data_IF_584709108572
#
_entry.id   IF_584709108572
#
_cell.length_a   1.000
_cell.length_b   1.000
_cell.length_c   1.000
_cell.angle_alpha   90.00
_cell.angle_beta   90.00
_cell.angle_gamma   90.00
#
_symmetry.space_group_name_H-M   'P 1'
#
loop_
_entity.id
_entity.type
_entity.pdbx_description
1 polymer ?
#
# COMPACT_ATOMS: atom_id res chain seq x y z
N UNK A 1 -23.70 9.47 -17.48
CA UNK A 1 -22.55 8.54 -17.27
C UNK A 1 -22.72 9.19 -15.52
N UNK A 2 -22.10 8.45 -15.03
CA UNK A 2 -21.75 9.09 -13.37
C UNK A 2 -20.16 8.89 -13.73
N UNK A 3 -19.70 10.13 -13.00
CA UNK A 3 -18.26 10.34 -13.30
C UNK A 3 -17.58 9.15 -12.88
N UNK A 4 -16.29 8.80 -13.31
CA UNK A 4 -14.81 8.08 -12.64
C UNK A 4 -14.72 8.55 -11.35
N UNK A 5 -14.84 7.86 -10.22
CA UNK A 5 -13.87 8.21 -8.90
C UNK A 5 -13.10 7.37 -8.58
N UNK A 6 -12.28 7.60 -7.85
CA UNK A 6 -10.85 6.76 -6.99
C UNK A 6 -11.10 7.62 -5.79
N UNK A 7 -11.00 6.31 -5.04
CA UNK A 7 -11.50 6.16 -3.63
C UNK A 7 -10.09 5.47 -3.13
N UNK A 8 -9.27 6.10 -2.25
CA UNK A 8 -8.05 5.42 -1.38
C UNK A 8 -8.39 4.77 -0.89
N UNK A 9 -8.30 3.61 0.06
CA UNK A 9 -8.82 3.18 1.13
C UNK A 9 -6.82 2.44 2.01
N UNK A 10 -6.82 3.19 2.71
CA UNK A 10 -5.85 3.23 3.98
C UNK A 10 -5.95 2.02 5.09
N UNK A 11 -5.13 1.00 5.14
CA UNK A 11 -5.28 0.08 6.21
C UNK A 11 -3.61 0.20 7.15
N UNK A 12 -3.81 0.60 8.00
CA UNK A 12 -2.21 1.28 8.39
C UNK A 12 -2.54 0.82 10.27
N UNK A 13 -1.31 0.44 10.63
CA UNK A 13 -0.69 0.57 11.87
C UNK A 13 0.77 0.57 12.29
N UNK A 14 0.63 1.24 13.20
CA UNK A 14 2.03 2.08 13.54
C UNK A 14 3.00 2.24 12.42
N UNK A 15 2.68 3.25 11.84
CA UNK A 15 3.41 4.07 10.46
C UNK A 15 3.70 5.24 10.89
N UNK A 16 3.71 5.82 11.88
CA UNK A 16 3.79 7.03 11.91
C UNK A 16 4.61 8.29 11.43
N UNK A 17 5.34 7.33 11.25
CA UNK A 17 6.93 8.50 10.23
C UNK A 17 6.70 8.69 8.62
N UNK A 18 6.17 8.13 8.16
CA UNK A 18 5.39 8.49 6.76
C UNK A 18 4.04 8.58 6.39
N UNK A 19 3.43 7.95 7.29
CA UNK A 19 2.22 8.25 6.39
C UNK A 19 1.24 9.80 6.93
N UNK A 20 1.53 10.46 7.28
CA UNK A 20 1.49 11.78 7.01
C UNK A 20 1.86 12.11 4.90
N UNK A 21 3.09 11.88 5.27
CA UNK A 21 3.53 11.97 3.83
C UNK A 21 3.12 11.03 2.52
N UNK A 22 2.46 9.95 2.95
CA UNK A 22 1.77 9.18 1.95
C UNK A 22 0.32 9.68 1.94
N UNK A 23 0.02 9.81 2.53
CA UNK A 23 -1.43 10.77 2.41
C UNK A 23 -1.30 11.86 1.65
N UNK A 24 -0.42 13.24 1.77
CA UNK A 24 -0.28 13.97 0.91
C UNK A 24 0.24 14.06 0.02
N UNK A 25 0.82 12.74 -0.56
CA UNK A 25 1.14 12.25 -2.07
C UNK A 25 0.25 11.78 -3.09
N UNK A 26 -0.94 11.58 -1.96
CA UNK A 26 -2.43 10.24 -3.14
C UNK A 26 -3.17 11.38 -2.76
N UNK A 27 -3.32 12.61 -2.15
CA UNK A 27 -4.40 13.06 -1.88
C UNK A 27 -5.25 14.14 -3.13
N UNK A 28 -4.68 14.46 -3.80
CA UNK A 28 -5.24 14.79 -4.91
C UNK A 28 -5.51 14.07 -5.85
N UNK A 29 -4.88 13.11 -6.13
CA UNK A 29 -5.46 12.13 -6.91
C UNK A 29 -6.42 11.20 -6.86
N UNK A 30 -7.24 10.68 -5.19
CA UNK A 30 -8.26 10.49 -4.74
C UNK A 30 -9.91 11.52 -4.43
N UNK A 31 -10.58 11.17 -4.88
CA UNK A 31 -11.76 11.66 -4.97
C UNK A 31 -12.43 11.45 -2.97
N UNK A 32 -11.81 10.60 -2.58
CA UNK A 32 -12.05 9.68 -1.16
C UNK A 32 -11.25 9.11 -0.73
N UNK A 33 -11.10 9.37 0.36
CA UNK A 33 -9.47 8.63 1.11
C UNK A 33 -10.65 8.21 2.51
N UNK A 34 -10.53 7.07 2.60
CA UNK A 34 -10.98 5.94 3.70
C UNK A 34 -9.47 5.60 4.72
N UNK A 35 -9.76 5.82 5.72
CA UNK A 35 -8.70 5.44 6.93
C UNK A 35 -8.54 4.24 7.60
N UNK A 36 -8.33 3.38 7.42
CA UNK A 36 -8.79 1.98 8.89
C UNK A 36 -7.48 2.04 9.59
N UNK A 37 -7.70 2.41 10.91
CA UNK A 37 -6.68 2.14 11.87
C UNK A 37 -6.71 0.84 12.50
N UNK A 38 -5.73 0.07 12.58
CA UNK A 38 -5.97 -1.48 13.23
C UNK A 38 -5.24 -1.30 14.35
N UNK A 39 -5.84 -0.68 15.60
CA UNK A 39 -5.26 -0.42 17.05
C UNK A 39 -3.54 0.00 17.08
N UNK A 40 -3.58 1.26 16.42
CA UNK A 40 -2.12 1.94 16.52
C UNK A 40 -1.63 2.06 17.96
N UNK A 41 -0.79 2.07 18.14
CA UNK A 41 0.02 2.61 19.50
C UNK A 41 1.01 3.55 19.28
N UNK A 42 1.32 3.77 18.30
CA UNK A 42 1.93 5.24 18.15
C UNK A 42 1.31 6.88 17.82
N UNK A 43 1.62 7.35 16.81
CA UNK A 43 1.10 8.56 16.33
C UNK A 43 0.44 8.70 15.38
N UNK A 44 0.40 7.35 14.65
CA UNK A 44 -0.38 6.90 13.26
C UNK A 44 -2.44 7.33 13.39
N UNK A 45 -2.57 6.58 14.48
CA UNK A 45 -4.21 7.80 14.65
C UNK A 45 -4.13 9.26 15.02
N UNK A 46 -3.39 9.43 15.53
CA UNK A 46 -3.81 11.17 15.78
C UNK A 46 -3.46 11.62 14.25
N UNK A 47 -2.34 11.58 13.56
CA UNK A 47 -2.44 11.85 12.16
C UNK A 47 -3.99 11.48 11.23
N UNK A 48 -4.05 10.11 11.05
CA UNK A 48 -5.54 9.77 10.87
C UNK A 48 -6.47 10.97 11.33
N UNK A 49 -6.62 11.23 12.25
CA UNK A 49 -7.40 12.46 13.28
C UNK A 49 -7.46 13.85 12.62
N UNK A 50 -6.09 13.88 12.33
CA UNK A 50 -5.61 15.47 12.08
C UNK A 50 -5.99 15.88 10.76
N UNK A 51 -5.97 14.82 9.85
CA UNK A 51 -5.60 14.80 8.66
C UNK A 51 -7.75 14.57 7.96
N UNK A 52 -8.10 14.21 9.13
CA UNK A 52 -10.02 13.97 8.53
C UNK A 52 -10.57 14.97 9.40
N UNK A 53 -10.14 15.84 10.32
CA UNK A 53 -10.64 17.19 10.94
C UNK A 53 -10.60 18.19 9.84
N UNK A 54 -9.04 18.14 8.99
CA UNK A 54 -8.99 19.15 8.41
C UNK A 54 -9.21 18.84 6.90
N UNK A 55 -9.84 17.63 6.10
CA UNK A 55 -10.06 18.03 4.87
C UNK A 55 -11.61 16.56 4.23
N UNK A 56 -12.45 17.40 4.13
CA UNK A 56 -13.78 16.68 4.11
C UNK A 56 -13.63 15.73 3.27
N UNK A 57 -12.79 15.30 2.15
CA UNK A 57 -12.89 14.21 1.62
C UNK A 57 -12.17 12.59 2.30
N UNK A 58 -11.52 13.17 3.65
CA UNK A 58 -10.97 12.14 4.21
C UNK A 58 -11.56 11.41 5.56
N UNK A 59 -12.43 9.93 5.47
CA UNK A 59 -12.47 9.55 6.73
C UNK A 59 -11.98 8.67 7.69
N UNK A 60 -12.05 8.90 9.17
CA UNK A 60 -11.13 7.72 9.78
C UNK A 60 -11.96 6.97 10.81
N UNK A 61 -11.40 5.60 11.03
CA UNK A 61 -11.89 4.88 11.80
C UNK A 61 -11.30 3.85 12.08
N UNK A 62 -11.00 3.43 13.64
CA UNK A 62 -10.33 2.68 14.28
C UNK A 62 -11.14 0.85 13.96
N UNK A 63 -10.05 0.46 13.55
CA UNK A 63 -10.84 -1.69 13.45
C UNK A 63 -10.22 -2.19 14.32
N UNK A 64 -10.59 -3.19 14.87
CA UNK A 64 -10.15 -4.63 15.60
C UNK A 64 -9.90 -5.40 14.42
N UNK A 65 -10.95 -5.81 13.54
CA UNK A 65 -10.36 -6.50 12.65
C UNK A 65 -9.95 -6.36 10.89
N UNK A 66 -8.48 -6.31 10.66
CA UNK A 66 -8.23 -5.90 9.25
C UNK A 66 -9.26 -6.54 8.34
N UNK A 67 -10.06 -7.17 8.40
CA UNK A 67 -11.37 -7.25 7.37
C UNK A 67 -12.44 -6.53 7.59
N UNK A 68 -12.69 -5.87 8.29
CA UNK A 68 -13.40 -4.73 8.53
C UNK A 68 -12.71 -3.55 7.56
N UNK A 69 -11.88 -3.35 6.52
CA UNK A 69 -11.45 -2.44 6.02
C UNK A 69 -11.96 -3.03 4.57
N UNK A 70 -11.63 -4.42 4.38
CA UNK A 70 -12.69 -4.32 2.68
C UNK A 70 -13.87 -4.24 2.60
N UNK A 71 -14.69 -4.05 3.77
CA UNK A 71 -15.93 -4.03 4.10
C UNK A 71 -16.31 -2.48 4.03
N UNK A 72 -15.18 -1.64 4.27
CA UNK A 72 -15.58 -0.25 3.87
C UNK A 72 -15.28 0.43 2.13
N UNK A 73 -15.12 -0.70 1.45
CA UNK A 73 -15.11 -0.55 0.26
C UNK A 73 -16.03 -1.32 -0.71
N UNK A 74 -16.72 -2.04 -0.19
CA UNK A 74 -17.31 -3.26 -0.91
C UNK A 74 -18.76 -2.28 -1.66
N UNK A 75 -19.42 -1.77 -0.89
CA UNK A 75 -20.49 -0.59 -0.97
C UNK A 75 -19.89 -0.06 -2.27
N UNK A 76 -19.45 -0.24 -3.31
CA UNK A 76 -18.75 0.37 -4.54
C UNK A 76 -18.04 -0.84 -5.48
N UNK A 77 -18.64 -1.82 -5.30
CA UNK A 77 -18.79 -2.92 -6.47
C UNK A 77 -19.53 -2.65 -7.32
N UNK A 78 -19.40 -2.65 -8.41
CA UNK A 78 -20.64 -2.35 -9.52
C UNK A 78 -20.71 -1.10 -10.09
N UNK A 79 -19.84 0.11 -9.38
CA UNK A 79 -20.16 1.55 -9.57
C UNK A 79 -19.18 1.86 -10.72
N UNK A 80 -19.17 2.86 -10.98
CA UNK A 80 -17.78 3.30 -11.59
C UNK A 80 -16.39 4.25 -10.77
N UNK A 81 -15.90 3.14 -9.69
CA UNK A 81 -15.19 3.48 -9.31
C UNK A 81 -13.98 2.37 -9.15
N UNK A 82 -12.82 2.98 -9.21
CA UNK A 82 -11.14 3.02 -9.22
C UNK A 82 -11.01 2.49 -7.33
N UNK A 83 -10.60 1.45 -6.68
CA UNK A 83 -10.20 1.37 -5.34
C UNK A 83 -8.78 1.66 -5.32
N UNK A 84 -8.04 2.16 -4.84
CA UNK A 84 -6.56 2.67 -5.01
C UNK A 84 -5.85 2.31 -2.99
N UNK A 85 -5.75 0.99 -3.14
CA UNK A 85 -4.80 0.49 -1.93
C UNK A 85 -3.42 1.11 -1.72
N UNK A 86 -3.95 2.07 -0.50
CA UNK A 86 -2.20 3.05 -0.24
C UNK A 86 -2.00 2.31 1.13
N UNK A 87 -0.90 1.61 1.08
CA UNK A 87 -0.23 1.57 2.54
C UNK A 87 0.26 2.79 3.08
N UNK A 88 0.63 3.05 4.65
CA UNK A 88 1.49 4.21 5.32
C UNK A 88 2.98 4.01 4.81
N UNK A 89 4.08 3.21 4.40
CA UNK A 89 5.04 3.27 3.94
C UNK A 89 5.28 2.92 2.50
N UNK A 90 4.03 3.38 1.72
CA UNK A 90 4.04 3.61 -0.04
C UNK A 90 4.19 5.22 -0.04
N UNK A 91 5.49 5.52 -0.65
CA UNK A 91 5.22 6.99 -0.82
C UNK A 91 5.13 7.15 -2.23
N UNK A 92 3.86 7.78 -3.17
CA UNK A 92 3.88 8.03 -4.37
C UNK A 92 4.21 8.68 -5.05
N UNK A 93 4.50 9.28 -6.29
CA UNK A 93 5.17 10.38 -6.91
C UNK A 93 3.46 11.18 -7.34
N UNK A 94 3.42 12.32 -6.76
CA UNK A 94 2.46 12.90 -6.87
C UNK A 94 2.40 13.65 -8.13
N UNK A 95 3.05 14.09 -9.09
CA UNK A 95 2.70 14.98 -10.49
C UNK A 95 2.77 13.43 -11.53
N UNK A 96 3.73 12.12 -11.25
CA UNK A 96 3.17 10.87 -11.56
C UNK A 96 1.74 10.60 -11.27
N UNK A 97 1.09 10.59 -10.43
CA UNK A 97 0.00 10.48 -9.70
C UNK A 97 -1.10 11.35 -10.67
N UNK A 98 -1.07 12.85 -10.85
CA UNK A 98 -1.92 13.37 -11.71
C UNK A 98 -1.65 13.22 -12.90
N UNK A 99 -0.43 13.15 -13.59
CA UNK A 99 -0.73 12.55 -15.07
C UNK A 99 -1.49 10.94 -15.03
N UNK A 100 -1.27 10.18 -14.44
CA UNK A 100 -1.73 8.77 -14.43
C UNK A 100 -3.58 8.87 -13.92
N UNK A 101 -3.79 10.06 -13.56
CA UNK A 101 -5.43 10.39 -13.56
C UNK A 101 -5.76 10.63 -14.57
N UNK A 102 -5.00 11.45 -15.33
CA UNK A 102 -5.68 11.74 -16.42
C UNK A 102 -5.55 10.77 -17.84
N UNK A 103 -4.91 9.78 -17.11
CA UNK A 103 -5.25 8.85 -18.30
C UNK A 103 -6.29 8.01 -18.03
N UNK A 104 -5.97 7.65 -16.59
CA UNK A 104 -7.64 7.15 -16.01
C UNK A 104 -8.97 7.81 -16.97
N UNK A 105 -9.23 8.79 -16.71
CA UNK A 105 -10.11 9.66 -17.05
C UNK A 105 -10.37 9.35 -18.81
N UNK A 106 -9.53 9.15 -19.59
CA UNK A 106 -9.55 8.62 -21.17
C UNK A 106 -10.40 7.43 -21.39
N UNK A 107 -10.54 6.72 -20.20
CA UNK A 107 -11.08 5.46 -19.90
C UNK A 107 -9.84 4.34 -21.07
N UNK A 108 -9.05 4.35 -20.44
CA UNK A 108 -7.71 3.89 -21.27
C UNK A 108 -7.56 2.39 -20.58
N UNK A 109 -8.14 2.35 -18.98
CA UNK A 109 -7.69 1.34 -18.36
C UNK A 109 -9.17 0.49 -18.28
N UNK A 110 -10.28 1.08 -18.58
CA UNK A 110 -11.41 0.86 -18.46
C UNK A 110 -12.05 -1.14 -18.38
N UNK A 111 -11.19 -1.58 -19.67
CA UNK A 111 -11.11 -3.08 -19.80
C UNK A 111 -10.82 -3.97 -18.80
N UNK A 112 -9.47 -3.29 -18.14
CA UNK A 112 -8.74 -4.01 -17.08
C UNK A 112 -9.60 -4.04 -15.67
N UNK A 113 -9.13 -5.26 -14.89
CA UNK A 113 -10.33 -5.16 -13.56
C UNK A 113 -8.80 -4.61 -12.40
N UNK A 114 -7.43 -4.72 -12.68
CA UNK A 114 -6.66 -4.27 -11.99
C UNK A 114 -5.16 -3.85 -13.22
N UNK A 115 -4.54 -2.43 -12.20
CA UNK A 115 -3.58 -1.58 -12.30
C UNK A 115 -2.43 -2.53 -11.63
N UNK A 116 -1.21 -2.55 -12.11
CA UNK A 116 0.28 -2.70 -11.26
C UNK A 116 0.88 -1.86 -12.08
N UNK A 117 1.40 -0.98 -10.88
CA UNK A 117 2.60 0.37 -10.93
C UNK A 117 4.01 -0.15 -10.78
N UNK A 118 5.16 0.45 -10.54
CA UNK A 118 6.75 0.24 -10.42
C UNK A 118 6.43 0.36 -9.01
N UNK A 119 7.56 -0.34 -8.50
CA UNK A 119 8.12 0.21 -7.12
C UNK A 119 9.55 0.13 -6.99
N UNK A 120 10.18 0.81 -5.96
CA UNK A 120 11.46 1.06 -5.38
C UNK A 120 10.95 0.36 -3.96
N UNK A 121 11.59 -0.97 -3.66
CA UNK A 121 11.79 -1.64 -2.66
C UNK A 121 12.78 -1.00 -1.53
N UNK A 122 12.44 -0.08 -0.76
CA UNK A 122 13.89 0.75 -0.22
C UNK A 122 14.30 0.12 0.79
N UNK A 123 15.64 0.14 0.80
CA UNK A 123 16.51 -0.57 1.86
C UNK A 123 17.31 0.47 2.35
N UNK A 124 17.54 1.72 2.13
CA UNK A 124 18.15 2.66 2.33
C UNK A 124 17.32 4.17 1.98
N UNK A 125 17.13 5.27 2.89
CA UNK A 125 16.64 6.41 1.99
C UNK A 125 17.31 7.83 2.83
N UNK A 126 18.32 8.76 2.09
CA UNK A 126 18.61 9.71 2.54
C UNK A 126 18.68 10.39 1.61
N UNK A 127 17.50 12.00 2.64
CA UNK A 127 16.78 12.89 2.25
C UNK A 127 17.51 14.27 2.06
N UNK A 128 18.97 14.03 2.32
CA UNK A 128 19.84 15.25 2.33
C UNK A 128 20.77 15.24 1.15
N UNK A 129 21.32 13.65 0.71
CA UNK A 129 21.66 13.32 -0.92
C UNK A 129 20.54 13.19 -1.58
N UNK A 130 19.33 13.60 -1.49
CA UNK A 130 17.84 13.56 -2.30
C UNK A 130 18.29 11.56 -3.01
N UNK A 131 18.54 10.56 -2.22
CA UNK A 131 18.88 9.23 -2.73
C UNK A 131 17.99 8.52 -2.04
N UNK A 132 17.31 7.07 -2.64
CA UNK A 132 16.99 6.31 -2.18
C UNK A 132 17.67 4.92 -3.16
N UNK A 133 18.31 3.73 -1.91
CA UNK A 133 18.48 2.47 -2.71
C UNK A 133 17.87 1.45 -2.56
N UNK A 134 17.26 0.64 -3.29
CA UNK A 134 16.32 -0.50 -3.37
C UNK A 134 16.75 -1.54 -4.15
N UNK A 135 15.23 -2.09 -4.23
CA UNK A 135 15.15 -2.86 -5.11
C UNK A 135 14.61 -2.80 -6.51
N UNK A 136 14.57 -2.52 -8.00
CA UNK A 136 12.78 -2.23 -8.73
C UNK A 136 12.21 -3.26 -9.03
N UNK A 137 10.89 -3.18 -9.15
CA UNK A 137 9.84 -3.82 -9.66
C UNK A 137 9.66 -3.87 -10.70
N UNK A 138 9.61 -4.61 -11.77
CA UNK A 138 10.47 -5.81 -11.87
C UNK A 138 12.28 -5.92 -11.74
N UNK A 139 12.75 -6.80 -11.33
CA UNK A 139 12.03 -7.95 -10.58
C UNK A 139 11.96 -8.01 -9.39
N UNK A 140 11.97 -7.72 -8.50
CA UNK A 140 10.95 -7.60 -7.43
C UNK A 140 9.24 -7.42 -7.47
N UNK A 141 8.42 -8.03 -6.55
CA UNK A 141 7.29 -8.08 -6.75
C UNK A 141 6.80 -6.41 -6.67
N UNK A 142 5.89 -5.64 -7.54
CA UNK A 142 5.38 -4.76 -7.29
C UNK A 142 3.95 -4.64 -6.13
N UNK A 143 3.93 -3.20 -5.38
CA UNK A 143 2.92 -3.19 -4.72
C UNK A 143 2.12 -2.32 -4.92
N UNK A 144 1.95 -1.84 -5.98
CA UNK A 144 1.19 -0.90 -6.38
C UNK A 144 0.05 -1.07 -7.03
N UNK A 145 -0.90 -0.99 -6.27
CA UNK A 145 -2.51 -1.66 -6.66
C UNK A 145 -3.51 -0.67 -6.84
N UNK A 146 -4.16 -0.66 -8.02
CA UNK A 146 -5.33 0.18 -8.28
C UNK A 146 -6.38 -0.81 -9.20
N UNK A 147 -7.74 -1.00 -8.53
CA UNK A 147 -8.91 -1.95 -8.57
C UNK A 147 -10.25 -1.27 -9.20
N UNK A 148 -10.46 -1.36 -10.85
CA UNK A 148 -11.50 -1.45 -10.99
C UNK A 148 -12.47 -2.04 -10.57
N UNK A 149 -13.50 -1.13 -9.82
CA UNK A 149 -14.71 -2.04 -9.11
C UNK A 149 -16.14 -1.93 -10.02
N UNK A 150 -15.86 -1.47 -11.14
CA UNK A 150 -16.76 -1.40 -12.35
C UNK A 150 -16.98 -2.79 -12.80
N UNK A 151 -15.93 -3.36 -12.66
CA UNK A 151 -15.54 -4.99 -13.13
C UNK A 151 -15.91 -5.77 -12.66
N UNK A 152 -16.51 -5.55 -11.30
CA UNK A 152 -17.28 -6.53 -10.20
C UNK A 152 -18.49 -6.41 -9.84
N UNK A 153 -19.15 -7.35 -9.62
CA UNK A 153 -20.52 -6.99 -9.05
C UNK A 153 -20.61 -7.23 -7.41
N UNK A 154 -19.55 -7.99 -6.81
CA UNK A 154 -18.88 -7.50 -5.51
C UNK A 154 -17.82 -8.61 -5.14
N UNK A 155 -17.10 -8.59 -4.06
CA UNK A 155 -16.04 -9.14 -3.54
C UNK A 155 -16.28 -10.27 -2.62
N UNK A 156 -17.31 -11.00 -2.13
CA UNK A 156 -17.34 -11.84 -0.92
C UNK A 156 -16.48 -12.74 -0.20
N UNK A 157 -16.40 -12.70 1.30
CA UNK A 157 -15.21 -13.64 1.80
C UNK A 157 -13.91 -12.98 1.83
N UNK A 158 -13.52 -12.06 1.63
CA UNK A 158 -12.52 -10.93 1.66
C UNK A 158 -12.12 -11.07 2.90
N UNK A 159 -11.75 -11.72 4.05
CA UNK A 159 -11.96 -12.23 5.30
C UNK A 159 -10.74 -11.51 5.89
N UNK A 160 -9.17 -11.42 5.45
CA UNK A 160 -7.71 -10.80 5.80
C UNK A 160 -7.81 -9.60 5.76
N UNK A 161 -7.80 -9.01 4.61
CA UNK A 161 -7.64 -7.41 4.64
C UNK A 161 -8.17 -6.65 3.55
N UNK A 162 -8.55 -5.31 3.39
CA UNK A 162 -9.05 -4.77 2.30
C UNK A 162 -8.27 -5.57 1.10
N UNK A 163 -9.53 -5.59 0.08
CA UNK A 163 -8.85 -6.27 -1.79
C UNK A 163 -7.78 -7.66 -1.54
N UNK A 164 -7.68 -8.74 -0.34
CA UNK A 164 -7.37 -9.73 -0.09
C UNK A 164 -8.42 -11.05 0.31
N UNK A 165 -7.52 -11.81 -0.18
CA UNK A 165 -8.80 -13.02 -0.11
C UNK A 165 -10.08 -13.08 -0.50
N UNK A 166 -11.35 -13.76 -0.22
CA UNK A 166 -12.60 -14.11 -1.32
C UNK A 166 -12.32 -14.05 -2.94
N UNK A 167 -13.05 -14.41 -3.52
CA UNK A 167 -13.18 -14.32 -4.67
C UNK A 167 -13.96 -13.16 -5.69
N UNK A 168 -13.50 -12.34 -6.31
CA UNK A 168 -14.20 -11.31 -7.06
C UNK A 168 -15.33 -11.59 -7.62
N UNK A 169 -16.37 -11.10 -7.72
CA UNK A 169 -17.62 -11.77 -9.11
C UNK A 169 -17.36 -10.67 -10.05
N UNK A 170 -16.83 -11.49 -11.07
CA UNK A 170 -16.97 -10.85 -12.40
C UNK A 170 -17.84 -10.12 -12.80
N UNK A 171 -18.25 -9.32 -13.64
CA UNK A 171 -19.10 -8.82 -14.62
C UNK A 171 -18.35 -9.46 -15.89
N UNK A 172 -19.43 -9.68 -17.06
CA UNK A 172 -18.88 -10.69 -18.08
C UNK A 172 -17.58 -9.58 -18.44
N UNK A 173 -16.51 -10.28 -19.74
CA UNK A 173 -15.66 -9.84 -20.45
C UNK A 173 -14.71 -8.80 -19.30
N UNK A 174 -14.62 -9.65 -17.69
CA UNK A 174 -13.52 -9.12 -17.27
C UNK A 174 -13.28 -10.41 -16.16
N UNK A 175 -12.16 -10.63 -15.48
CA UNK A 175 -11.58 -11.67 -14.70
C UNK A 175 -10.15 -11.55 -14.32
N UNK A 176 -9.59 -12.46 -13.63
CA UNK A 176 -8.45 -12.51 -12.57
C UNK A 176 -7.27 -12.08 -13.91
N UNK A 177 -7.38 -12.19 -14.81
CA UNK A 177 -6.36 -11.98 -16.25
C UNK A 177 -6.66 -10.94 -16.56
N UNK A 178 -7.73 -10.20 -16.34
CA UNK A 178 -7.72 -8.95 -16.58
C UNK A 178 -6.66 -7.80 -16.24
N UNK A 179 -5.58 -7.71 -16.37
CA UNK A 179 -4.91 -6.73 -15.53
C UNK A 179 -3.89 -6.23 -16.79
N UNK A 180 -3.26 -5.11 -16.10
CA UNK A 180 -2.44 -4.58 -16.62
C UNK A 180 -1.17 -4.15 -16.17
N UNK A 181 -0.03 -4.68 -16.34
CA UNK A 181 1.00 -4.45 -15.88
C UNK A 181 1.82 -4.20 -16.55
N UNK A 182 1.88 -2.47 -15.57
CA UNK A 182 2.63 -1.14 -15.87
C UNK A 182 4.07 -1.46 -16.28
N UNK A 183 4.29 -1.87 -15.45
CA UNK A 183 5.99 -2.34 -15.03
C UNK A 183 6.78 -3.44 -16.02
N UNK A 184 5.57 -3.91 -16.72
CA UNK A 184 6.17 -5.15 -18.07
C UNK A 184 6.45 -3.90 -18.97
N UNK A 185 5.82 -3.01 -19.06
CA UNK A 185 6.17 -2.02 -20.41
C UNK A 185 7.06 -0.85 -20.09
N UNK A 186 6.92 -0.21 -18.99
CA UNK A 186 7.40 1.21 -18.64
C UNK A 186 8.84 0.77 -17.39
N UNK A 187 9.61 1.35 -17.74
CA UNK A 187 11.07 1.54 -16.37
C UNK A 187 10.24 2.50 -15.68
N UNK A 188 11.14 2.29 -14.48
CA UNK A 188 10.67 2.83 -13.44
C UNK A 188 10.45 4.97 -13.65
N UNK A 189 11.45 5.11 -14.72
CA UNK A 189 12.07 6.75 -14.88
C UNK A 189 10.53 7.22 -15.69
N UNK A 190 10.10 6.20 -16.48
CA UNK A 190 9.07 6.46 -17.51
C UNK A 190 7.76 6.62 -16.34
N UNK A 191 7.67 5.71 -15.75
CA UNK A 191 6.21 5.27 -15.33
C UNK A 191 5.79 6.55 -14.13
N UNK A 192 4.18 6.90 -14.50
CA UNK A 192 3.13 7.82 -14.08
C UNK A 192 2.84 7.06 -12.72
N UNK A 193 2.84 5.73 -12.58
CA UNK A 193 2.25 5.12 -11.48
C UNK A 193 3.21 4.52 -10.57
N UNK A 194 4.15 4.64 -9.99
CA UNK A 194 4.77 4.73 -9.41
C UNK A 194 5.23 5.20 -7.57
N UNK A 195 5.82 3.98 -7.05
CA UNK A 195 5.92 4.40 -5.62
C UNK A 195 7.35 3.72 -4.87
N UNK A 196 8.10 4.93 -3.95
CA UNK A 196 8.56 4.33 -2.91
C UNK A 196 8.21 3.48 -2.07
N UNK A 197 8.46 2.27 -1.45
CA UNK A 197 8.01 1.46 -0.63
C UNK A 197 8.71 0.79 -0.26
N UNK A 198 8.45 1.66 1.33
CA UNK A 198 9.81 1.88 2.68
C UNK A 198 9.70 0.41 3.60
N UNK A 199 9.79 -1.05 2.97
CA UNK A 199 9.09 -1.87 3.78
C UNK A 199 10.27 -2.77 4.83
N UNK A 200 11.16 -2.27 3.84
CA UNK A 200 12.42 -2.32 4.83
C UNK A 200 13.17 -1.20 5.86
N UNK A 201 12.49 -0.46 6.14
CA UNK A 201 12.65 1.01 7.03
C UNK A 201 11.98 0.92 8.06
N UNK A 202 12.47 1.40 9.25
CA UNK A 202 11.96 1.99 10.30
C UNK A 202 10.69 2.97 9.97
N UNK A 203 9.38 2.60 10.16
CA UNK A 203 8.40 3.23 9.83
C UNK A 203 7.49 4.01 11.07
N UNK A 204 7.61 3.63 12.39
CA UNK A 204 7.29 3.86 13.76
C UNK A 204 8.76 3.41 14.75
N UNK A 205 8.21 4.42 16.36
CA UNK A 205 9.44 4.72 16.77
C UNK A 205 9.17 3.06 17.41
N UNK A 206 8.04 2.23 17.51
CA UNK A 206 8.22 0.97 18.36
C UNK A 206 8.59 -0.50 17.06
N UNK A 207 9.21 -0.16 16.59
CA UNK A 207 9.84 -0.81 15.05
C UNK A 207 11.70 -0.88 16.16
N UNK A 208 11.53 -2.41 15.80
CA UNK A 208 13.11 -2.83 16.85
C UNK A 208 13.77 -2.94 15.26
N UNK A 209 14.97 -2.00 15.13
CA UNK A 209 16.19 -2.46 14.32
C UNK A 209 16.70 -3.95 14.23
N UNK A 210 17.03 -4.41 13.75
CA UNK A 210 17.66 -5.46 13.45
C UNK A 210 19.10 -5.59 13.01
N UNK A 211 20.43 -6.31 13.46
CA UNK A 211 21.28 -6.38 13.11
C UNK A 211 22.26 -5.65 11.98
N UNK A 212 21.31 -6.28 10.99
CA UNK A 212 21.52 -6.04 9.65
C UNK A 212 20.84 -4.41 9.30
N UNK A 213 20.55 -3.61 9.96
CA UNK A 213 19.90 -2.49 10.36
C UNK A 213 18.24 -2.57 9.25
N UNK A 214 17.81 -3.19 9.54
CA UNK A 214 16.36 -3.47 9.09
C UNK A 214 15.80 -3.50 10.04
N UNK A 215 13.91 -3.76 9.43
CA UNK A 215 13.29 -4.06 10.41
C UNK A 215 12.45 -4.77 9.77
N UNK A 216 12.42 -5.83 11.00
CA UNK A 216 11.55 -7.36 10.64
C UNK A 216 9.89 -7.20 11.37
N UNK A 217 9.38 -6.52 10.61
CA UNK A 217 7.41 -6.66 10.97
C UNK A 217 7.27 -7.98 10.95
N UNK A 218 6.31 -8.45 11.52
CA UNK A 218 5.23 -9.57 11.34
C UNK A 218 4.34 -9.13 10.06
N UNK A 219 3.32 -9.38 9.20
CA UNK A 219 2.26 -8.93 8.40
C UNK A 219 1.42 -9.10 9.30
N UNK A 220 0.37 -8.46 9.12
CA UNK A 220 -1.06 -8.31 10.21
C UNK A 220 -1.63 -9.55 10.54
N UNK A 221 -1.79 -10.35 9.36
CA UNK A 221 -1.93 -11.47 9.37
C UNK A 221 -1.33 -12.30 10.65
N UNK A 222 0.46 -12.52 10.61
CA UNK A 222 1.35 -13.23 11.65
C UNK A 222 0.62 -12.57 13.27
N UNK A 223 0.33 -11.08 13.11
CA UNK A 223 0.16 -10.12 14.61
C UNK A 223 -1.14 -10.71 15.17
N UNK A 224 -2.06 -11.31 14.69
CA UNK A 224 -3.29 -11.51 14.86
C UNK A 224 -3.50 -12.96 14.94
N UNK A 225 -3.11 -13.77 14.32
CA UNK A 225 -3.02 -15.05 14.52
C UNK A 225 -2.77 -15.87 15.88
N UNK A 226 -1.72 -15.34 16.29
CA UNK A 226 -0.83 -15.91 17.38
C UNK A 226 -1.52 -15.47 18.48
N UNK A 227 -2.44 -16.18 19.53
CA UNK A 227 -2.33 -16.12 21.11
C UNK A 227 -1.11 -16.24 21.19
N UNK A 228 -0.98 -15.50 22.99
CA UNK A 228 0.42 -15.81 23.72
C UNK A 228 1.09 -17.11 23.48
N UNK A 229 0.43 -18.37 23.62
CA UNK A 229 0.96 -19.48 23.76
C UNK A 229 2.42 -19.63 22.30
N UNK A 230 1.18 -19.20 20.77
CA UNK A 230 2.17 -19.28 19.83
C UNK A 230 3.45 -18.38 19.51
N UNK A 231 3.30 -16.86 20.18
CA UNK A 231 4.10 -16.36 20.39
C UNK A 231 5.65 -16.85 20.98
N UNK A 232 5.32 -17.46 22.23
CA UNK A 232 6.17 -18.19 23.31
C UNK A 232 6.68 -19.02 22.77
N UNK A 233 6.03 -19.98 21.96
CA UNK A 233 6.75 -21.10 20.94
C UNK A 233 7.58 -20.70 19.58
N UNK A 234 6.88 -19.60 18.99
CA UNK A 234 7.83 -18.92 18.28
C UNK A 234 9.10 -18.62 18.41
N UNK A 235 8.93 -17.86 19.51
CA UNK A 235 10.55 -16.93 20.07
C UNK A 235 11.31 -18.45 20.87
N UNK A 236 10.72 -19.23 21.24
CA UNK A 236 11.44 -20.79 21.50
C UNK A 236 12.10 -21.60 20.12
N UNK A 237 11.60 -21.62 19.45
CA UNK A 237 11.87 -22.05 18.13
C UNK A 237 13.06 -21.02 17.81
N UNK A 238 12.94 -19.92 17.91
CA UNK A 238 13.90 -19.21 17.47
C UNK A 238 15.50 -18.95 17.91
N UNK A 239 15.22 -19.39 19.11
CA UNK A 239 16.12 -19.37 20.20
C UNK A 239 16.90 -20.55 20.34
N UNK A 240 16.06 -21.22 19.12
CA UNK A 240 16.60 -22.81 19.50
C UNK A 240 17.57 -23.09 17.82
N UNK A 241 17.31 -21.33 16.69
CA UNK A 241 17.63 -21.92 15.66
C UNK A 241 17.00 -22.51 14.61
N UNK A 242 16.09 -23.24 14.85
CA UNK A 242 14.78 -23.80 14.40
C UNK A 242 13.93 -23.15 13.32
N UNK A 243 13.29 -21.84 13.69
CA UNK A 243 12.69 -21.17 13.34
C UNK A 243 13.47 -20.11 12.72
N UNK A 244 13.35 -20.21 11.45
CA UNK A 244 13.94 -18.43 10.06
C UNK A 244 12.29 -17.83 10.34
N UNK A 245 12.53 -16.79 11.05
CA UNK A 245 11.74 -15.59 10.31
C UNK A 245 11.59 -15.43 9.02
N UNK A 246 10.24 -16.28 8.65
CA UNK A 246 10.04 -15.99 6.88
C UNK A 246 10.76 -15.01 6.40
N UNK A 247 11.97 -15.23 5.63
CA UNK A 247 12.35 -14.35 4.45
C UNK A 247 11.47 -13.63 3.22
N UNK A 248 10.16 -14.03 3.58
CA UNK A 248 9.41 -13.77 2.55
C UNK A 248 9.30 -12.38 2.10
N UNK A 249 9.88 -11.28 2.80
CA UNK A 249 9.88 -9.86 2.25
C UNK A 249 11.27 -10.21 1.82
N UNK A 250 12.12 -10.62 2.23
CA UNK A 250 13.52 -10.13 1.22
C UNK A 250 12.95 -11.43 -0.39
N UNK A 251 13.05 -12.91 -0.47
CA UNK A 251 12.22 -13.26 -1.23
C UNK A 251 11.71 -12.81 -2.35
N UNK A 252 10.59 -11.88 -2.34
CA UNK A 252 9.59 -10.78 -2.52
C UNK A 252 9.93 -10.13 -3.46
N UNK A 253 10.90 -8.95 -2.40
CA UNK A 253 11.52 -7.49 -2.53
C UNK A 253 12.56 -6.94 -2.79
N UNK A 254 13.52 -7.82 -2.53
CA UNK A 254 14.78 -7.97 -2.90
C UNK A 254 15.66 -9.03 -3.50
N UNK A 255 15.09 -8.89 -4.81
CA UNK A 255 15.00 -9.72 -6.18
C UNK A 255 16.20 -8.24 -7.21
N UNK A 256 17.06 -8.91 -7.74
CA UNK A 256 17.74 -8.35 -9.07
C UNK A 256 18.85 -6.98 -8.46
N UNK A 257 19.02 -6.18 -9.02
CA UNK A 257 20.07 -5.25 -8.52
C UNK A 257 19.92 -4.65 -7.55
N UNK A 258 20.92 -4.42 -6.53
CA UNK A 258 20.65 -2.72 -6.14
C UNK A 258 20.61 -1.28 -6.60
N UNK A 259 20.11 -0.62 -6.85
CA UNK A 259 19.80 0.39 -7.43
C UNK A 259 19.73 1.54 -6.94
N UNK A 260 19.83 3.17 -6.72
CA UNK A 260 20.07 4.43 -6.56
C UNK A 260 19.03 4.79 -7.08
N UNK A 261 17.97 6.34 -6.53
CA UNK A 261 17.64 6.64 -7.49
C UNK A 261 17.18 7.90 -6.48
N UNK A 262 17.00 9.06 -6.91
CA UNK A 262 16.35 10.58 -6.78
C UNK A 262 14.83 10.33 -5.99
N UNK A 263 14.92 10.90 -4.72
CA UNK A 263 13.43 11.18 -4.60
C UNK A 263 13.01 12.45 -4.19
N UNK A 264 13.63 13.01 -4.26
CA UNK A 264 12.92 14.60 -3.68
C UNK A 264 11.63 14.75 -4.22
N UNK A 265 10.88 14.26 -5.70
CA UNK A 265 9.92 14.26 -6.00
C UNK A 265 8.88 13.69 -5.13
N UNK A 266 9.30 12.31 -4.45
CA UNK A 266 8.22 11.70 -3.63
C UNK A 266 7.86 12.75 -2.22
N UNK A 267 9.16 13.81 -2.00
CA UNK A 267 8.95 14.66 -0.43
C UNK A 267 8.18 16.25 -0.60
N UNK A 268 7.98 16.76 -2.20
CA UNK A 268 7.61 18.06 -2.01
C UNK A 268 6.32 18.68 -1.45
N UNK A 269 5.41 17.69 -1.10
CA UNK A 269 4.12 17.65 -0.83
C UNK A 269 4.27 17.63 0.94
N UNK A 270 3.90 19.08 1.36
CA UNK A 270 4.03 18.94 2.97
C UNK A 270 3.13 17.83 3.46
N UNK A 271 3.84 17.13 4.76
CA UNK A 271 2.82 15.74 5.23
C UNK A 271 1.48 16.26 6.44
N UNK A 272 1.63 17.66 6.31
CA UNK A 272 0.55 18.20 7.44
C UNK A 272 0.06 18.81 6.73
N UNK A 273 -1.42 18.64 7.30
CA UNK A 273 -3.07 18.63 6.74
C UNK A 273 -2.84 20.24 6.55
#
# INVERSE_FOLDING_TARGET
>A
MNKMRIVGICLVRNEEKYFGQALANVYDFCDEIIIADNGSQDSTWEIAKEWAKKRKKITCRQIEDPGESHRMIEPFAGTPTWIFAVDGDELYDPAGLESFRKELETGKYDKYWRVIGNALNCVRLDLAGDQAEGYLSPPSRSITKLFNFAAITGWPGANGERLHGGKPAFKPGYGEKSRYVLNAEKTWDESSFRCLHLCFLPRSRLDKIGEDGRVSRWNLAEQQGNGLLVRVYASLLKRLGIYRTSGWKQDRYARGSLVSRPVRQFFQRAPHP
#
